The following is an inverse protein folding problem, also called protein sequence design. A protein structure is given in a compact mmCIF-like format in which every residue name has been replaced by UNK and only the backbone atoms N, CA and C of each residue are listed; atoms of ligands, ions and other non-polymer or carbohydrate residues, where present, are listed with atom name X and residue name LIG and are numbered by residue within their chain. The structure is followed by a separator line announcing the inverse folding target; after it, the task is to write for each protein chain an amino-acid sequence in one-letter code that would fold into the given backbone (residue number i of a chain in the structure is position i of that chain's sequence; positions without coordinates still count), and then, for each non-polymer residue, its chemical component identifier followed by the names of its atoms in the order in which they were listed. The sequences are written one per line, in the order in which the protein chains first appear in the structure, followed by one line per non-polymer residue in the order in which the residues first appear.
data_IF_702384429226
#
_entry.id   IF_702384429226
#
_cell.length_a   1.000
_cell.length_b   1.000
_cell.length_c   1.000
_cell.angle_alpha   90.00
_cell.angle_beta   90.00
_cell.angle_gamma   90.00
#
_symmetry.space_group_name_H-M   'P 1'
#
loop_
_entity.id
_entity.type
_entity.pdbx_description
1 polymer ?
#
# COMPACT_ATOMS: atom_id res chain seq x y z
N UNK A 1 4.42 -21.87 3.15
CA UNK A 1 4.73 -21.70 1.31
C UNK A 1 3.66 -20.96 0.29
N UNK A 2 2.34 -22.18 0.37
CA UNK A 2 1.25 -21.92 -0.27
C UNK A 2 0.60 -21.16 0.49
N UNK A 3 0.75 -20.65 1.42
CA UNK A 3 0.04 -18.98 1.45
C UNK A 3 0.04 -17.70 1.27
N UNK A 4 1.57 -17.92 0.97
CA UNK A 4 2.33 -16.74 -0.13
C UNK A 4 1.43 -16.39 -1.30
N UNK A 5 2.06 -18.04 -2.10
CA UNK A 5 2.00 -18.14 -3.60
C UNK A 5 0.13 -17.88 -4.03
N UNK A 6 -0.63 -18.15 -2.81
CA UNK A 6 -1.80 -17.34 -2.98
C UNK A 6 -2.66 -16.00 -2.87
N UNK A 7 -1.33 -15.46 -2.11
CA UNK A 7 -2.35 -14.76 -1.57
C UNK A 7 -1.46 -13.40 -2.51
N UNK A 8 -0.04 -13.85 -3.40
CA UNK A 8 0.48 -12.68 -4.22
C UNK A 8 1.13 -13.27 -5.40
N UNK A 9 0.72 -13.23 -6.64
CA UNK A 9 0.92 -13.74 -7.70
C UNK A 9 2.51 -13.34 -7.99
N UNK A 10 3.02 -12.62 -7.72
CA UNK A 10 4.20 -12.52 -7.90
C UNK A 10 5.19 -13.35 -6.61
N UNK A 11 4.58 -13.63 -5.63
CA UNK A 11 5.51 -14.81 -4.83
C UNK A 11 5.11 -15.69 -5.37
N UNK A 12 4.23 -16.33 -5.97
CA UNK A 12 4.08 -17.56 -6.88
C UNK A 12 4.64 -17.50 -7.60
N UNK A 13 5.19 -16.58 -8.84
CA UNK A 13 5.91 -16.52 -9.95
C UNK A 13 7.44 -17.13 -9.23
N UNK A 14 7.89 -16.19 -8.14
CA UNK A 14 8.60 -16.79 -7.96
C UNK A 14 9.40 -17.61 -7.07
N UNK A 15 8.48 -18.26 -5.98
CA UNK A 15 8.90 -19.58 -6.12
C UNK A 15 8.27 -21.07 -6.52
N UNK A 16 7.65 -20.62 -7.82
CA UNK A 16 7.36 -21.70 -9.07
C UNK A 16 8.16 -21.75 -10.31
N UNK A 17 8.75 -20.30 -10.76
CA UNK A 17 9.34 -20.55 -11.78
C UNK A 17 10.81 -21.43 -11.11
N UNK A 18 11.58 -22.65 -12.17
CA UNK A 18 12.64 -22.50 -11.94
C UNK A 18 13.75 -21.53 -12.44
N UNK A 19 13.95 -20.69 -11.23
CA UNK A 19 15.23 -19.77 -11.27
C UNK A 19 16.15 -20.36 -10.02
N UNK A 20 16.81 -19.84 -10.27
CA UNK A 20 18.31 -20.09 -9.02
C UNK A 20 17.71 -20.32 -7.26
N UNK A 21 16.45 -19.16 -7.25
CA UNK A 21 15.48 -19.56 -6.07
C UNK A 21 15.04 -20.71 -5.46
N UNK A 22 14.59 -21.57 -6.36
CA UNK A 22 13.90 -22.71 -6.13
C UNK A 22 14.34 -23.81 -5.91
N UNK A 23 16.20 -23.78 -6.52
CA UNK A 23 16.65 -25.03 -5.98
C UNK A 23 17.55 -24.46 -4.00
N UNK A 24 17.18 -22.93 -4.07
CA UNK A 24 18.11 -23.07 -2.73
C UNK A 24 16.68 -22.46 -1.80
N UNK A 25 15.31 -22.62 -2.27
CA UNK A 25 14.33 -22.11 -1.11
C UNK A 25 14.31 -20.80 -0.83
N UNK A 26 15.17 -20.07 -1.58
CA UNK A 26 15.44 -18.74 -0.74
C UNK A 26 15.01 -17.42 -1.75
N UNK A 27 13.99 -17.01 -1.44
CA UNK A 27 13.67 -15.47 -2.28
C UNK A 27 14.79 -14.27 -1.90
N UNK A 28 15.25 -13.55 -2.67
CA UNK A 28 16.04 -12.35 -2.41
C UNK A 28 15.22 -10.90 -2.49
N UNK A 29 15.12 -10.22 -1.71
CA UNK A 29 14.45 -9.15 -1.83
C UNK A 29 15.77 -8.11 -1.70
N UNK A 30 15.71 -7.37 -2.42
CA UNK A 30 17.02 -6.16 -2.21
C UNK A 30 16.37 -4.99 -2.32
N UNK A 31 15.02 -4.82 -3.02
CA UNK A 31 14.19 -3.25 -2.85
C UNK A 31 13.79 -3.15 -1.73
N UNK A 32 13.98 -3.80 -0.96
CA UNK A 32 12.36 -3.34 0.48
C UNK A 32 13.54 -3.86 1.54
N UNK A 33 13.14 -2.59 2.78
CA UNK A 33 13.69 -2.97 3.62
C UNK A 33 13.14 -3.88 4.68
N UNK A 34 13.94 -4.69 5.59
CA UNK A 34 13.75 -6.04 6.30
C UNK A 34 12.45 -5.68 6.96
N UNK A 35 11.95 -4.71 7.42
CA UNK A 35 10.92 -4.30 7.89
C UNK A 35 9.53 -4.02 7.47
N UNK A 36 9.39 -3.46 6.24
CA UNK A 36 8.38 -3.86 5.39
C UNK A 36 8.23 -5.07 5.05
N UNK A 37 9.32 -5.63 4.58
CA UNK A 37 9.02 -7.09 3.98
C UNK A 37 8.58 -7.99 5.44
N UNK A 38 8.77 -7.49 6.84
CA UNK A 38 8.36 -8.36 7.57
C UNK A 38 6.74 -8.38 8.11
N UNK A 39 6.72 -7.01 7.56
CA UNK A 39 5.28 -6.51 7.87
C UNK A 39 4.54 -7.13 6.64
N UNK A 40 4.89 -7.34 5.18
CA UNK A 40 4.12 -7.45 4.09
C UNK A 40 3.78 -8.90 4.35
N UNK A 41 5.03 -9.92 4.79
CA UNK A 41 4.86 -11.58 5.15
C UNK A 41 3.59 -11.74 6.52
N UNK A 42 3.77 -10.83 7.31
CA UNK A 42 2.62 -11.20 8.34
C UNK A 42 1.33 -10.62 8.43
N UNK A 43 1.41 -9.65 7.06
CA UNK A 43 0.24 -9.36 6.97
C UNK A 43 -0.33 -10.77 6.17
N UNK A 44 -0.26 -11.10 4.85
CA UNK A 44 -0.55 -12.50 4.38
C UNK A 44 -0.72 -13.57 4.93
N UNK A 45 -0.33 -13.95 6.67
CA UNK A 45 -0.34 -15.14 7.54
C UNK A 45 -1.65 -14.42 8.62
N UNK A 46 -1.38 -13.43 9.09
CA UNK A 46 -2.70 -12.75 10.37
C UNK A 46 -3.74 -11.85 9.39
N UNK A 47 -3.72 -11.51 8.35
CA UNK A 47 -4.64 -10.38 7.33
C UNK A 47 -4.62 -9.31 8.38
N UNK A 48 -3.56 -8.56 9.24
CA UNK A 48 -3.94 -7.08 9.85
C UNK A 48 -2.60 -7.00 9.83
N UNK A 49 -2.63 -5.66 9.57
CA UNK A 49 -1.31 -4.72 10.11
C UNK A 49 -1.46 -4.36 11.14
N UNK A 50 -0.36 -4.57 11.99
CA UNK A 50 0.06 -4.04 13.40
C UNK A 50 0.80 -2.48 13.70
N UNK A 51 1.00 -1.75 12.63
CA UNK A 51 1.54 -0.77 12.51
C UNK A 51 0.62 0.73 11.43
N UNK A 52 -0.07 1.51 12.61
CA UNK A 52 -0.52 2.57 11.08
C UNK A 52 0.08 3.73 11.32
N UNK A 53 1.64 4.06 11.55
CA UNK A 53 1.81 4.98 10.83
C UNK A 53 1.82 5.29 9.54
N UNK A 54 2.02 6.21 9.24
CA UNK A 54 1.96 7.38 7.96
C UNK A 54 2.95 6.50 7.26
N UNK A 55 4.28 6.56 7.41
CA UNK A 55 5.52 5.81 6.57
C UNK A 55 5.35 4.47 6.41
N UNK A 56 4.81 3.90 7.20
CA UNK A 56 4.67 2.19 7.29
C UNK A 56 3.90 1.87 6.27
N UNK A 57 2.54 2.24 6.56
CA UNK A 57 1.48 2.37 5.34
C UNK A 57 1.77 3.04 4.09
N UNK A 58 2.60 3.90 3.42
CA UNK A 58 3.54 4.58 2.72
C UNK A 58 4.25 2.92 1.51
N UNK A 59 5.12 2.73 2.55
CA UNK A 59 6.07 1.43 2.13
C UNK A 59 5.19 0.32 2.10
N UNK A 60 4.18 0.19 2.68
CA UNK A 60 3.20 -1.09 2.71
C UNK A 60 2.28 -1.02 1.49
N UNK A 61 1.96 -0.35 1.22
CA UNK A 61 1.31 0.24 -0.11
C UNK A 61 1.93 0.24 -1.51
N UNK A 62 3.16 0.72 -0.91
CA UNK A 62 4.06 0.47 -2.32
C UNK A 62 4.21 -1.04 -2.62
N UNK A 63 4.64 -1.52 -1.66
CA UNK A 63 5.12 -3.33 -1.34
C UNK A 63 3.85 -4.25 -2.26
N UNK A 64 2.87 -3.41 -1.62
CA UNK A 64 1.48 -4.46 -2.28
C UNK A 64 1.23 -4.01 -3.75
N UNK A 65 1.41 -3.09 -3.76
CA UNK A 65 1.07 -3.04 -5.31
C UNK A 65 2.06 -3.91 -6.50
N UNK A 66 3.50 -3.52 -5.93
CA UNK A 66 4.38 -4.62 -6.66
C UNK A 66 4.83 -5.80 -6.09
N UNK A 67 3.86 -6.17 -5.25
CA UNK A 67 3.84 -7.94 -5.26
C UNK A 67 2.50 -8.09 -5.22
N UNK A 68 1.71 -7.52 -6.09
CA UNK A 68 0.44 -7.57 -6.03
C UNK A 68 -0.97 -8.22 -5.18
N UNK A 69 -0.85 -7.82 -4.13
CA UNK A 69 -1.20 -7.88 -2.73
C UNK A 69 -2.45 -7.16 -2.53
N UNK A 70 -3.31 -7.24 -3.53
CA UNK A 70 -4.40 -6.28 -4.08
C UNK A 70 -5.26 -5.68 -2.48
N UNK A 71 -5.42 -6.79 -1.15
CA UNK A 71 -6.44 -7.14 -0.55
C UNK A 71 -5.58 -6.04 0.43
N UNK A 72 -3.95 -6.25 0.31
CA UNK A 72 -3.39 -5.11 1.34
C UNK A 72 -3.16 -3.66 0.71
N UNK A 73 -3.01 -3.46 -0.75
CA UNK A 73 -3.60 -2.34 -1.37
C UNK A 73 -4.73 -1.58 -1.01
N UNK A 74 -5.62 -2.12 -0.94
CA UNK A 74 -6.92 -1.50 -0.56
C UNK A 74 -6.92 -1.22 0.75
N UNK A 75 -6.52 -1.92 1.79
CA UNK A 75 -6.54 -1.70 2.98
C UNK A 75 -5.72 -0.26 3.50
N UNK A 76 -4.41 -0.40 2.68
CA UNK A 76 -3.55 1.16 2.87
C UNK A 76 -4.49 2.28 1.83
N UNK A 77 -5.11 2.46 0.81
CA UNK A 77 -5.47 2.88 0.49
C UNK A 77 -7.09 3.76 1.62
N UNK A 78 -7.80 2.79 1.81
CA UNK A 78 -9.37 2.85 3.02
C UNK A 78 -8.38 3.92 4.00
N UNK A 79 -6.80 3.20 4.64
CA UNK A 79 -6.20 4.07 5.50
C UNK A 79 -5.78 5.62 5.01
N UNK A 80 -5.66 5.40 4.01
CA UNK A 80 -5.31 7.20 3.86
C UNK A 80 -6.27 8.00 3.58
N UNK A 81 -7.51 7.34 2.78
CA UNK A 81 -8.73 7.97 2.70
C UNK A 81 -9.39 8.81 4.24
N UNK A 82 -9.19 7.91 5.36
CA UNK A 82 -9.84 8.24 6.77
C UNK A 82 -8.75 9.23 7.45
N UNK A 83 -7.60 9.19 7.01
CA UNK A 83 -6.63 10.14 7.59
C UNK A 83 -6.01 11.08 6.73
N UNK A 84 -6.87 11.69 5.63
CA UNK A 84 -6.37 12.64 4.70
C UNK A 84 -6.09 14.06 5.77
N UNK A 85 -5.44 14.38 5.90
CA UNK A 85 -4.79 16.20 6.63
C UNK A 85 -4.40 16.95 5.52
N UNK A 86 -4.36 18.30 5.86
CA UNK A 86 -3.86 19.52 4.93
C UNK A 86 -2.24 19.20 5.20
N UNK A 87 -1.45 18.25 5.59
CA UNK A 87 0.26 18.10 6.12
C UNK A 87 0.40 17.44 5.07
N UNK A 88 -0.77 16.27 4.99
CA UNK A 88 -0.37 14.89 4.50
C UNK A 88 -1.08 14.92 2.70
N UNK A 89 -1.76 15.67 2.26
CA UNK A 89 -2.40 15.73 0.92
C UNK A 89 -1.83 15.36 0.06
N UNK A 90 -0.84 16.43 -0.15
CA UNK A 90 0.12 16.79 -1.34
C UNK A 90 1.09 15.13 -1.49
N UNK A 91 1.27 14.51 -0.05
CA UNK A 91 2.11 13.43 -0.22
C UNK A 91 1.20 12.05 -0.90
N UNK A 92 0.02 12.35 -0.34
CA UNK A 92 -1.39 11.36 -0.48
C UNK A 92 -1.72 11.41 -1.83
N UNK A 93 -1.59 12.66 -2.36
CA UNK A 93 -1.93 12.84 -3.92
C UNK A 93 -1.04 12.28 -5.03
N UNK A 94 0.04 12.57 -4.69
CA UNK A 94 1.96 12.00 -5.52
C UNK A 94 1.50 10.28 -5.46
N UNK A 95 1.20 9.95 -4.62
CA UNK A 95 1.23 8.48 -4.04
C UNK A 95 -0.09 7.86 -4.97
N UNK A 96 -1.37 8.65 -5.06
CA UNK A 96 -2.43 8.29 -6.04
C UNK A 96 -2.31 8.22 -7.38
N UNK A 97 -1.38 9.25 -7.79
CA UNK A 97 -0.96 9.58 -9.23
C UNK A 97 -0.03 8.47 -9.36
N UNK A 98 0.96 8.17 -9.12
CA UNK A 98 2.29 7.03 -8.86
C UNK A 98 1.59 5.77 -9.39
N UNK A 99 0.53 5.26 -8.57
CA UNK A 99 -0.18 4.02 -8.31
C UNK A 99 -1.50 3.60 -8.94
N UNK A 100 -1.63 5.36 -10.07
CA UNK A 100 -2.84 4.95 -10.38
C UNK A 100 -4.04 4.81 -9.80
N UNK A 101 -4.38 5.11 -8.28
CA UNK A 101 -5.16 4.91 -7.32
C UNK A 101 -6.47 5.80 -7.24
N UNK A 102 -7.35 5.20 -8.59
CA UNK A 102 -8.44 6.16 -9.19
C UNK A 102 -9.52 6.53 -7.72
N UNK A 103 -9.73 5.54 -6.74
CA UNK A 103 -10.44 5.82 -5.63
C UNK A 103 -9.71 6.35 -4.26
N UNK A 104 -8.55 6.15 -4.42
CA UNK A 104 -7.59 7.48 -3.79
C UNK A 104 -7.63 8.79 -3.99
N UNK A 105 -7.77 9.10 -5.83
CA UNK A 105 -7.66 10.32 -5.88
C UNK A 105 -8.95 10.88 -6.01
N UNK A 106 -10.00 9.87 -6.18
CA UNK A 106 -11.56 10.70 -5.53
C UNK A 106 -11.61 11.58 -4.84
N UNK A 107 -10.84 10.67 -3.33
CA UNK A 107 -10.96 10.98 -2.21
C UNK A 107 -10.50 12.23 -1.74
N UNK A 108 -9.07 12.25 -2.46
CA UNK A 108 -8.40 13.61 -2.10
C UNK A 108 -8.84 14.79 -3.08
N UNK A 109 -9.87 14.52 -4.26
CA UNK A 109 -10.53 15.44 -4.57
C UNK A 109 -11.83 16.24 -3.72
N UNK A 110 -12.55 15.16 -3.30
CA UNK A 110 -13.50 15.67 -2.32
C UNK A 110 -12.91 16.11 -1.34
N UNK A 111 -11.77 15.69 -0.64
CA UNK A 111 -11.47 16.27 0.40
C UNK A 111 -11.05 17.65 0.08
N UNK A 112 -10.20 18.12 -1.07
CA UNK A 112 -9.93 19.72 -1.71
C UNK A 112 -11.25 20.48 -1.77
N UNK A 113 -12.36 19.62 -2.48
CA UNK A 113 -13.54 20.57 -2.94
C UNK A 113 -14.23 20.94 -1.26
N UNK A 114 -14.07 19.90 -0.45
CA UNK A 114 -14.91 20.68 1.05
C UNK A 114 -14.33 21.32 1.47
N UNK A 115 -13.08 21.66 1.04
CA UNK A 115 -12.72 22.57 2.10
C UNK A 115 -12.18 24.40 1.10
N UNK A 116 -11.96 23.96 0.05
CA UNK A 116 -12.29 25.31 -0.56
C UNK A 116 -13.80 25.37 -0.20
N UNK A 117 -15.01 24.61 -0.16
CA UNK A 117 -16.11 25.24 0.26
C UNK A 117 -16.56 25.61 1.73
N UNK A 118 -15.20 25.33 2.47
CA UNK A 118 -15.29 25.86 4.01
C UNK A 118 -14.95 27.01 4.02
N UNK A 119 -13.89 27.44 3.24
CA UNK A 119 -12.70 29.04 3.13
C UNK A 119 -13.31 29.46 2.57
N UNK A 120 -14.98 29.68 1.61
CA UNK A 120 -16.44 30.39 1.36
C UNK A 120 -17.01 30.44 1.68
N UNK A 121 -17.24 29.35 2.98
CA UNK A 121 -18.40 30.10 3.87
C UNK A 121 -17.91 30.33 5.41
N UNK A 122 -16.91 30.62 5.82
CA UNK A 122 -16.24 31.56 6.38
C UNK A 122 -16.72 33.05 6.44
N UNK A 123 -16.82 33.80 4.89
CA UNK A 123 -17.03 34.93 5.37
C UNK A 123 -17.91 35.54 5.05
N UNK A 124 -19.03 35.09 5.77
CA UNK A 124 -20.73 35.99 6.44
C UNK A 124 -21.06 35.67 7.81
#
# INVERSE_FOLDING_TARGET
MIILCDRSPVFKTMLTKDTRETTSKTVFIEDLDADTVRRLVLYMYADAIHDYQWENIMNLYFTSDKYEVLSLKQKCSSFFKENLCFSNICKALVLADLHQDKQLMSALIDFISKYDSEVFALEE
#
